data_IF_500089501800
#
_entry.id   IF_500089501800
#
_cell.length_a   1.000
_cell.length_b   1.000
_cell.length_c   1.000
_cell.angle_alpha   90.00
_cell.angle_beta   90.00
_cell.angle_gamma   90.00
#
_symmetry.space_group_name_H-M   'P 1'
#
loop_
_entity.id
_entity.type
_entity.pdbx_description
1 polymer ?
#
# COMPACT_ATOMS: atom_id res chain seq x y z
N UNK A 1 41.51 30.56 5.10
CA UNK A 1 41.58 31.92 4.03
C UNK A 1 41.94 31.82 2.38
N UNK A 2 40.52 31.92 2.10
CA UNK A 2 40.40 31.46 0.87
C UNK A 2 38.98 32.38 0.22
N UNK A 3 40.19 33.44 -0.78
CA UNK A 3 39.01 34.73 -1.18
C UNK A 3 38.54 33.99 -2.15
N UNK A 4 37.14 34.00 -2.33
CA UNK A 4 36.05 34.33 -3.85
C UNK A 4 36.32 35.59 -4.26
N UNK A 5 36.01 35.66 -5.95
CA UNK A 5 35.86 36.64 -6.59
C UNK A 5 34.65 36.71 -6.74
N UNK A 6 34.26 38.55 -6.37
CA UNK A 6 33.00 39.00 -7.11
C UNK A 6 33.00 39.14 -8.44
N UNK A 7 31.55 38.55 -8.82
CA UNK A 7 31.22 38.64 -10.28
C UNK A 7 30.27 39.83 -10.48
N UNK A 8 30.24 40.33 -11.07
CA UNK A 8 29.69 42.42 -11.71
C UNK A 8 29.16 42.31 -12.93
N UNK A 9 27.62 42.35 -12.71
CA UNK A 9 27.13 42.96 -13.93
C UNK A 9 26.52 41.75 -14.96
N UNK A 10 25.11 42.35 -15.65
CA UNK A 10 24.92 43.01 -16.14
C UNK A 10 23.08 42.92 -16.97
N UNK A 11 22.63 43.62 -16.36
CA UNK A 11 21.09 44.05 -16.85
C UNK A 11 20.83 44.16 -18.69
N UNK A 12 19.98 43.52 -19.04
CA UNK A 12 19.70 43.50 -20.34
C UNK A 12 18.16 44.16 -20.46
N UNK A 13 17.95 45.37 -20.69
CA UNK A 13 16.62 45.63 -21.72
C UNK A 13 15.08 45.61 -21.38
N UNK A 14 14.53 46.00 -20.93
CA UNK A 14 13.09 46.42 -21.77
C UNK A 14 13.23 46.76 -22.64
N UNK A 15 11.73 45.89 -23.83
CA UNK A 15 11.32 45.62 -25.17
C UNK A 15 10.21 46.10 -24.70
N UNK A 16 9.72 47.89 -25.33
CA UNK A 16 8.76 47.57 -25.43
C UNK A 16 8.04 47.74 -26.73
N UNK A 17 6.71 46.68 -26.46
CA UNK A 17 6.31 46.55 -27.50
C UNK A 17 5.05 47.33 -27.93
N UNK A 18 4.72 47.94 -28.60
CA UNK A 18 3.59 48.83 -28.71
C UNK A 18 2.61 47.66 -29.63
N UNK A 19 1.15 48.26 -28.83
CA UNK A 19 -0.18 47.53 -28.91
C UNK A 19 -0.63 48.29 -30.29
N UNK A 20 -0.85 47.66 -31.64
CA UNK A 20 -1.78 48.45 -31.92
C UNK A 20 -3.26 47.58 -32.36
N UNK A 21 -4.09 48.48 -32.13
CA UNK A 21 -5.60 48.09 -32.15
C UNK A 21 -6.06 47.72 -33.45
N UNK A 22 -6.27 46.43 -33.61
CA UNK A 22 -7.18 45.87 -34.94
C UNK A 22 -8.59 45.79 -34.50
N UNK A 23 -9.59 46.97 -35.16
CA UNK A 23 -10.72 46.49 -34.63
C UNK A 23 -11.61 45.55 -35.73
N UNK A 24 -11.42 43.86 -35.06
CA UNK A 24 -12.44 43.50 -35.92
C UNK A 24 -13.79 43.50 -35.66
N UNK A 25 -14.37 44.00 -36.54
CA UNK A 25 -16.17 43.77 -36.66
C UNK A 25 -16.15 42.31 -36.94
N UNK A 26 -17.03 41.53 -35.78
CA UNK A 26 -17.90 40.50 -36.12
C UNK A 26 -18.73 40.77 -36.24
N UNK A 27 -19.57 39.68 -37.29
CA UNK A 27 -21.10 39.82 -37.88
C UNK A 27 -21.29 38.83 -36.87
N UNK A 28 -22.46 38.76 -35.94
CA UNK A 28 -22.90 37.67 -35.14
C UNK A 28 -24.11 37.58 -36.19
N UNK A 29 -23.74 36.10 -36.39
CA UNK A 29 -24.64 34.63 -36.87
C UNK A 29 -25.16 34.13 -35.54
N UNK A 30 -26.42 34.40 -35.03
CA UNK A 30 -27.06 33.69 -33.84
C UNK A 30 -27.01 32.18 -34.56
N UNK A 31 -26.22 31.35 -33.96
CA UNK A 31 -26.64 29.70 -34.25
C UNK A 31 -27.55 29.00 -33.00
N UNK A 32 -28.46 28.17 -33.73
CA UNK A 32 -29.80 27.79 -33.42
C UNK A 32 -29.13 26.90 -32.08
N UNK A 33 -29.62 27.25 -30.73
CA UNK A 33 -29.51 26.97 -29.41
C UNK A 33 -30.72 25.71 -29.35
N UNK A 34 -29.66 24.69 -30.18
CA UNK A 34 -30.14 22.93 -30.21
C UNK A 34 -29.15 22.42 -29.01
N UNK A 35 -29.93 22.68 -27.92
CA UNK A 35 -29.15 22.20 -26.35
C UNK A 35 -30.18 20.73 -26.44
N UNK A 36 -29.55 19.73 -26.96
CA UNK A 36 -30.18 18.21 -26.31
C UNK A 36 -30.15 17.92 -25.41
N UNK A 37 -30.85 17.73 -25.16
CA UNK A 37 -31.25 17.08 -23.08
C UNK A 37 -30.18 16.04 -22.77
N UNK A 38 -29.45 15.21 -23.52
CA UNK A 38 -29.41 14.16 -23.61
C UNK A 38 -27.63 13.66 -23.51
N UNK A 39 -26.98 15.34 -23.40
CA UNK A 39 -25.32 14.85 -23.15
C UNK A 39 -25.26 15.07 -21.19
N UNK A 40 -26.34 14.96 -20.66
CA UNK A 40 -26.19 14.67 -19.04
C UNK A 40 -25.84 13.34 -19.06
N UNK A 41 -25.47 12.43 -20.57
CA UNK A 41 -24.78 10.86 -20.14
C UNK A 41 -23.41 11.13 -19.84
N UNK A 42 -22.75 10.22 -19.24
CA UNK A 42 -21.29 10.14 -18.83
C UNK A 42 -20.16 11.06 -18.14
N UNK A 43 -20.87 11.94 -17.55
CA UNK A 43 -20.22 12.13 -16.40
C UNK A 43 -19.81 10.95 -15.34
N UNK A 44 -19.06 10.48 -15.89
CA UNK A 44 -18.23 9.02 -15.30
C UNK A 44 -17.65 9.73 -14.05
N UNK A 45 -18.02 9.22 -13.02
CA UNK A 45 -17.30 10.10 -11.69
C UNK A 45 -16.02 9.93 -10.71
N UNK A 46 -14.76 10.70 -10.84
CA UNK A 46 -13.36 10.23 -10.62
C UNK A 46 -13.12 9.71 -9.13
N UNK A 47 -12.67 8.65 -9.19
CA UNK A 47 -12.27 8.12 -8.02
C UNK A 47 -10.71 8.48 -7.44
N UNK A 48 -10.50 8.56 -6.88
CA UNK A 48 -9.03 8.86 -6.31
C UNK A 48 -8.65 7.16 -5.93
N UNK A 49 -7.31 7.63 -6.59
CA UNK A 49 -6.36 6.03 -5.74
C UNK A 49 -4.81 6.09 -5.25
N UNK A 50 -4.61 6.74 -4.28
CA UNK A 50 -3.25 6.88 -3.81
C UNK A 50 -2.87 5.84 -3.00
N UNK A 51 -1.81 5.21 -3.40
CA UNK A 51 -0.68 4.57 -2.77
C UNK A 51 0.52 5.29 -2.01
N UNK A 52 0.64 4.70 -0.59
CA UNK A 52 2.26 4.86 0.40
C UNK A 52 2.90 3.73 0.16
N UNK A 53 3.69 3.62 -0.32
CA UNK A 53 4.28 2.36 0.62
C UNK A 53 5.81 2.67 1.00
N UNK A 54 6.04 2.11 2.21
CA UNK A 54 6.82 2.69 2.87
C UNK A 54 7.79 1.64 3.44
N UNK A 55 8.60 1.15 2.81
CA UNK A 55 9.96 -0.24 2.97
C UNK A 55 10.74 0.28 3.93
N UNK A 56 10.94 -0.34 5.58
CA UNK A 56 12.21 -0.29 6.44
C UNK A 56 13.14 -1.55 6.08
N UNK A 57 14.59 -1.30 6.07
CA UNK A 57 15.37 -2.56 6.19
C UNK A 57 16.57 -2.33 5.72
N UNK A 58 17.53 -3.19 6.73
CA UNK A 58 19.02 -2.76 6.63
C UNK A 58 19.70 -1.03 6.98
N UNK A 59 18.49 -0.83 7.93
CA UNK A 59 18.72 0.45 8.63
C UNK A 59 18.21 1.62 7.43
N UNK A 60 18.09 1.62 6.54
CA UNK A 60 17.58 2.46 5.67
C UNK A 60 15.88 2.48 5.62
N UNK A 61 14.89 3.63 5.27
CA UNK A 61 14.11 4.03 4.88
C UNK A 61 14.09 4.24 3.82
N UNK A 62 12.65 3.34 2.78
CA UNK A 62 12.44 3.94 1.18
C UNK A 62 10.97 4.33 1.24
N UNK A 63 10.79 5.26 0.40
CA UNK A 63 9.14 5.43 0.66
C UNK A 63 9.05 5.58 -0.87
N UNK A 64 7.61 5.46 -1.62
CA UNK A 64 7.30 5.63 -2.39
C UNK A 64 5.71 5.59 -2.90
N UNK A 65 5.29 6.73 -3.63
CA UNK A 65 4.23 7.12 -3.45
C UNK A 65 3.93 7.26 -5.12
N UNK A 66 2.58 6.84 -5.18
CA UNK A 66 1.93 6.93 -6.33
C UNK A 66 0.36 7.09 -6.16
N UNK A 67 -0.03 8.41 -7.17
CA UNK A 67 -1.22 8.63 -7.30
C UNK A 67 -1.76 8.62 -8.58
N UNK A 68 -3.33 8.28 -8.46
CA UNK A 68 -4.02 7.39 -9.79
C UNK A 68 -5.29 8.28 -9.67
N UNK A 69 -5.90 9.04 -10.53
CA UNK A 69 -7.33 9.49 -10.51
C UNK A 69 -7.93 8.88 -11.59
N UNK A 70 -8.85 8.04 -11.12
CA UNK A 70 -9.67 7.09 -12.30
C UNK A 70 -11.02 7.15 -12.27
N UNK A 71 -11.36 7.59 -13.44
CA UNK A 71 -12.44 7.56 -14.52
C UNK A 71 -12.87 6.11 -15.32
N UNK A 72 -13.81 5.49 -14.71
CA UNK A 72 -14.23 4.02 -15.42
C UNK A 72 -15.38 4.72 -16.38
N UNK A 73 -15.06 3.87 -17.55
CA UNK A 73 -16.08 3.96 -18.86
C UNK A 73 -16.56 2.53 -18.74
N UNK A 74 -17.93 1.97 -19.44
CA UNK A 74 -18.26 1.31 -19.48
C UNK A 74 -18.18 1.45 -21.15
N UNK A 75 -17.32 0.10 -21.92
CA UNK A 75 -17.14 -0.25 -23.00
C UNK A 75 -18.07 -1.02 -23.19
N UNK A 76 -19.52 -0.78 -23.56
CA UNK A 76 -20.69 -2.03 -24.73
C UNK A 76 -22.01 -1.40 -23.80
N UNK A 77 -22.80 -1.03 -24.48
CA UNK A 77 -24.54 -1.05 -24.63
C UNK A 77 -25.03 -2.48 -24.26
N UNK A 78 -24.28 -3.45 -23.12
CA UNK A 78 -25.01 -4.52 -23.17
C UNK A 78 -25.22 -4.08 -21.46
N UNK A 79 -25.99 -3.08 -21.11
CA UNK A 79 -26.03 -3.05 -19.73
C UNK A 79 -27.79 -3.37 -19.75
N UNK A 80 -27.70 -4.58 -19.59
CA UNK A 80 -28.96 -5.31 -19.09
C UNK A 80 -29.07 -5.28 -17.30
N UNK A 81 -30.01 -4.28 -17.44
CA UNK A 81 -31.08 -3.72 -15.63
C UNK A 81 -30.79 -4.69 -14.15
N UNK A 82 -29.51 -5.44 -14.23
CA UNK A 82 -29.15 -6.30 -12.99
C UNK A 82 -28.51 -4.84 -12.40
N UNK A 83 -29.29 -4.27 -11.43
CA UNK A 83 -28.98 -3.67 -9.59
C UNK A 83 -28.15 -2.98 -9.44
N UNK A 84 -27.85 -1.79 -10.13
CA UNK A 84 -26.73 -0.99 -10.26
C UNK A 84 -26.12 -0.26 -9.03
N UNK A 85 -26.68 -0.63 -7.58
CA UNK A 85 -25.73 0.01 -6.45
C UNK A 85 -24.15 -0.65 -5.87
N UNK A 86 -24.49 -2.24 -6.21
CA UNK A 86 -23.35 -3.07 -5.83
C UNK A 86 -22.22 -3.01 -6.81
N UNK A 87 -22.39 -2.51 -8.02
CA UNK A 87 -21.72 -2.73 -9.04
C UNK A 87 -20.59 -1.62 -9.19
N UNK A 88 -20.80 -0.51 -8.87
CA UNK A 88 -19.72 0.31 -8.76
C UNK A 88 -18.72 0.08 -7.79
N UNK A 89 -18.66 -0.03 -6.34
CA UNK A 89 -17.82 -0.44 -5.71
C UNK A 89 -16.85 -2.03 -6.29
N UNK A 90 -17.44 -2.48 -6.57
CA UNK A 90 -16.84 -3.78 -7.23
C UNK A 90 -15.76 -3.45 -8.27
N UNK A 91 -16.31 -2.73 -9.24
CA UNK A 91 -16.03 -2.16 -10.76
C UNK A 91 -14.83 -1.47 -10.41
N UNK A 92 -15.04 -0.60 -9.49
CA UNK A 92 -13.41 0.54 -8.79
C UNK A 92 -12.54 -0.24 -8.23
N UNK A 93 -12.59 -1.43 -7.96
CA UNK A 93 -11.98 -2.11 -7.29
C UNK A 93 -10.72 -3.35 -7.60
N UNK A 94 -11.58 -3.82 -9.07
CA UNK A 94 -11.31 -4.27 -10.43
C UNK A 94 -10.32 -3.17 -11.26
N UNK A 95 -10.95 -1.95 -11.63
CA UNK A 95 -10.09 -0.89 -11.91
C UNK A 95 -9.10 -0.72 -11.09
N UNK A 96 -8.60 -0.71 -9.75
CA UNK A 96 -7.56 -0.07 -9.11
C UNK A 96 -6.84 -1.74 -9.46
N UNK A 97 -7.00 -2.85 -9.01
CA UNK A 97 -6.40 -3.78 -9.37
C UNK A 97 -5.48 -3.48 -11.01
N UNK A 98 -6.39 -3.48 -12.31
CA UNK A 98 -5.65 -3.27 -13.52
C UNK A 98 -4.64 -2.50 -13.54
N UNK A 99 -5.03 -1.71 -12.64
CA UNK A 99 -3.71 0.35 -12.85
C UNK A 99 -2.31 -0.57 -11.61
N UNK A 100 -2.62 -1.39 -11.15
CA UNK A 100 -1.62 -1.82 -9.68
C UNK A 100 -1.76 -0.85 -8.79
N UNK A 101 -3.14 -0.75 -8.26
CA UNK A 101 -3.56 -0.10 -6.96
C UNK A 101 -3.90 -0.95 -5.66
N UNK A 102 -4.15 -2.02 -6.28
CA UNK A 102 -4.01 -2.77 -5.12
C UNK A 102 -2.71 -3.98 -5.09
N UNK A 103 -2.37 -4.32 -3.85
CA UNK A 103 -1.37 -5.63 -3.62
C UNK A 103 -2.14 -7.07 -3.79
N UNK A 104 -2.00 -7.94 -4.75
CA UNK A 104 -2.59 -9.24 -4.57
C UNK A 104 -2.00 -9.74 -2.98
N UNK A 105 -2.44 -9.75 -2.15
CA UNK A 105 -2.48 -11.12 -1.56
C UNK A 105 -3.44 -12.04 -0.89
N UNK A 106 -2.90 -13.16 -0.55
CA UNK A 106 -3.84 -14.87 -0.63
C UNK A 106 -5.14 -14.48 0.73
N UNK A 107 -5.90 -15.18 0.74
CA UNK A 107 -6.75 -15.17 1.74
C UNK A 107 -6.12 -15.45 3.38
N UNK A 108 -6.87 -14.95 4.08
CA UNK A 108 -6.73 -14.55 5.48
C UNK A 108 -6.34 -15.93 6.11
N UNK A 109 -4.93 -15.99 6.47
CA UNK A 109 -4.82 -17.62 7.25
C UNK A 109 -3.60 -18.47 5.80
N UNK A 110 -3.92 -18.38 4.70
CA UNK A 110 -3.55 -18.80 3.51
C UNK A 110 -1.88 -18.28 3.43
N UNK A 111 -0.93 -19.50 3.04
CA UNK A 111 -0.03 -19.05 2.02
C UNK A 111 0.45 -19.89 0.92
N UNK A 112 0.82 -18.89 -0.14
CA UNK A 112 1.27 -19.19 -0.91
C UNK A 112 2.40 -18.98 -2.10
N UNK A 113 3.28 -19.78 -2.71
CA UNK A 113 3.97 -19.34 -3.62
C UNK A 113 3.77 -17.14 -4.47
N UNK A 114 4.71 -16.81 -4.76
CA UNK A 114 4.88 -15.89 -4.89
C UNK A 114 4.35 -15.55 -6.35
N UNK A 115 4.86 -16.46 -7.06
CA UNK A 115 4.51 -16.50 -9.08
C UNK A 115 3.12 -16.74 -9.10
N UNK A 116 2.16 -17.48 -7.77
CA UNK A 116 0.76 -17.88 -7.85
C UNK A 116 -0.06 -16.62 -8.16
N UNK A 117 -0.15 -15.43 -7.23
CA UNK A 117 -0.31 -14.54 -7.23
C UNK A 117 -0.53 -13.81 -8.55
N UNK A 118 0.41 -13.77 -9.71
CA UNK A 118 1.36 -13.29 -10.14
C UNK A 118 -0.17 -14.00 -11.62
N UNK A 119 -0.60 -15.18 -11.75
CA UNK A 119 -0.90 -15.62 -13.07
C UNK A 119 -2.89 -15.57 -12.76
N UNK A 120 -3.21 -14.82 -11.70
CA UNK A 120 -4.69 -14.56 -11.52
C UNK A 120 -5.26 -13.55 -12.03
N UNK A 121 -4.21 -12.36 -12.98
CA UNK A 121 -4.77 -11.38 -14.02
C UNK A 121 -5.77 -11.38 -14.91
N UNK A 122 -5.95 -12.32 -15.31
CA UNK A 122 -6.19 -12.92 -16.83
C UNK A 122 -7.90 -12.35 -16.97
N UNK A 123 -8.36 -11.58 -17.84
CA UNK A 123 -9.28 -11.45 -18.50
C UNK A 123 -10.33 -10.47 -18.03
N UNK A 124 -10.23 -9.25 -18.48
CA UNK A 124 -11.30 -7.73 -17.56
C UNK A 124 -11.96 -7.80 -19.01
N UNK A 125 -13.27 -8.38 -19.20
CA UNK A 125 -13.93 -7.97 -20.80
C UNK A 125 -14.63 -6.81 -20.26
N UNK A 126 -14.40 -5.54 -20.84
CA UNK A 126 -15.53 -4.50 -20.89
C UNK A 126 -15.32 -3.69 -20.02
N UNK A 127 -14.35 -2.99 -19.68
CA UNK A 127 -14.02 -1.66 -18.87
C UNK A 127 -12.79 -1.20 -19.29
N UNK A 128 -13.23 -0.02 -19.58
CA UNK A 128 -12.63 0.99 -20.06
C UNK A 128 -11.92 2.08 -18.95
N UNK A 129 -11.05 2.20 -18.71
CA UNK A 129 -10.16 2.88 -17.74
C UNK A 129 -9.44 4.08 -17.63
N UNK A 130 -10.07 5.38 -17.72
CA UNK A 130 -8.99 6.35 -17.94
C UNK A 130 -8.63 7.05 -16.77
N UNK A 131 -7.02 7.47 -17.02
CA UNK A 131 -6.37 7.84 -15.40
C UNK A 131 -6.33 9.85 -16.22
N UNK A 132 -6.92 9.96 -15.41
CA UNK A 132 -7.40 11.79 -15.36
C UNK A 132 -6.56 12.81 -15.07
N UNK A 133 -5.91 13.57 -15.77
CA UNK A 133 -4.84 14.38 -15.49
C UNK A 133 -5.89 15.33 -14.25
N UNK A 134 -5.17 16.02 -13.42
CA UNK A 134 -5.33 16.55 -12.16
C UNK A 134 -4.87 17.87 -11.81
N UNK A 135 -4.02 18.11 -12.79
CA UNK A 135 -2.89 19.51 -12.48
C UNK A 135 -1.80 18.56 -11.77
N UNK A 136 -1.01 19.53 -10.78
CA UNK A 136 0.30 19.59 -10.08
C UNK A 136 -0.46 18.71 -8.79
N UNK A 137 -0.23 17.80 -8.66
CA UNK A 137 -0.51 17.13 -7.39
C UNK A 137 0.61 16.98 -6.24
N UNK A 138 0.17 17.64 -4.77
CA UNK A 138 1.29 17.75 -3.49
C UNK A 138 0.42 16.74 -2.30
N UNK A 139 1.67 16.06 -1.71
CA UNK A 139 1.29 15.37 -0.71
C UNK A 139 1.95 16.39 0.17
N UNK A 140 1.42 17.15 1.55
CA UNK A 140 1.41 17.65 2.67
C UNK A 140 1.18 16.93 3.81
N UNK A 141 2.93 16.55 4.81
CA UNK A 141 2.72 15.56 5.90
C UNK A 141 2.46 16.33 7.04
N UNK A 142 1.84 16.35 8.34
CA UNK A 142 1.70 17.24 9.24
C UNK A 142 2.09 15.97 10.09
N UNK A 143 3.26 16.04 11.02
CA UNK A 143 4.21 15.23 12.01
C UNK A 143 3.40 15.31 13.07
N UNK A 144 2.76 14.58 13.94
CA UNK A 144 2.35 14.60 14.93
C UNK A 144 3.74 15.06 16.54
N UNK A 145 3.18 16.11 16.85
CA UNK A 145 3.94 16.85 17.59
C UNK A 145 4.84 16.26 18.56
N UNK A 146 6.09 15.87 18.46
CA UNK A 146 6.60 15.15 19.28
C UNK A 146 7.42 15.77 20.58
N UNK A 147 6.67 16.40 20.82
CA UNK A 147 7.15 17.64 22.25
C UNK A 147 7.86 18.89 21.77
N UNK A 148 7.62 19.12 20.80
CA UNK A 148 8.58 20.12 19.93
C UNK A 148 7.35 21.48 19.38
N UNK A 149 7.56 23.02 20.40
CA UNK A 149 5.80 23.67 19.71
C UNK A 149 5.67 24.13 18.70
N UNK A 150 6.16 23.84 17.47
CA UNK A 150 5.90 24.19 16.40
C UNK A 150 5.93 22.79 15.28
N UNK A 151 4.58 22.71 14.81
CA UNK A 151 4.23 21.50 14.06
C UNK A 151 5.46 21.55 12.74
N UNK A 152 5.18 20.03 12.30
CA UNK A 152 6.68 20.27 11.12
C UNK A 152 5.48 19.97 10.38
N UNK A 153 5.41 20.34 9.01
CA UNK A 153 4.93 19.90 7.88
C UNK A 153 5.92 20.44 6.66
N UNK A 154 5.44 18.64 6.40
CA UNK A 154 6.55 18.46 5.00
C UNK A 154 5.72 18.33 4.17
N UNK A 155 6.47 19.02 2.37
CA UNK A 155 5.77 18.82 1.19
C UNK A 155 6.41 18.27 0.05
N UNK A 156 5.76 17.13 -0.72
CA UNK A 156 6.09 16.88 -1.20
C UNK A 156 5.49 16.49 -2.83
N UNK A 157 6.03 17.33 -3.66
CA UNK A 157 5.86 17.56 -5.10
C UNK A 157 5.32 16.07 -6.29
N UNK A 158 4.69 15.44 -6.45
CA UNK A 158 4.44 14.46 -7.36
C UNK A 158 4.64 14.73 -8.79
N UNK A 159 5.88 13.97 -9.43
CA UNK A 159 5.86 13.87 -10.87
C UNK A 159 4.62 13.25 -11.58
N UNK A 160 3.99 14.24 -12.91
CA UNK A 160 3.09 13.44 -13.62
C UNK A 160 3.98 12.17 -14.94
N UNK A 161 3.16 10.96 -15.02
CA UNK A 161 3.94 10.11 -15.52
C UNK A 161 2.76 9.64 -16.70
N UNK A 162 3.09 9.73 -18.05
CA UNK A 162 1.86 9.13 -18.77
C UNK A 162 1.92 7.48 -18.55
N UNK A 163 0.51 6.66 -18.62
CA UNK A 163 0.44 5.39 -18.42
C UNK A 163 0.10 5.54 -20.20
N UNK A 164 1.32 4.22 -20.36
CA UNK A 164 0.50 3.52 -22.03
C UNK A 164 -0.50 2.81 -22.29
N UNK A 165 -1.08 3.18 -23.32
CA UNK A 165 -2.61 2.80 -23.78
C UNK A 165 -2.19 0.93 -23.94
N UNK A 166 -2.49 0.21 -22.75
CA UNK A 166 -2.87 -0.83 -22.71
C UNK A 166 -4.17 -1.91 -23.71
N UNK A 167 -4.29 -1.44 -24.52
CA UNK A 167 -5.03 -2.40 -25.23
C UNK A 167 -6.24 -1.67 -25.61
N UNK A 168 -6.47 -0.49 -25.13
CA UNK A 168 -7.89 0.32 -24.92
C UNK A 168 -8.15 0.07 -23.86
N UNK A 169 -7.84 -0.58 -22.79
CA UNK A 169 -7.85 -0.78 -21.61
C UNK A 169 -7.87 0.24 -20.05
N UNK A 170 -6.67 0.96 -20.30
CA UNK A 170 -6.01 1.75 -19.25
C UNK A 170 -5.16 2.64 -20.00
N UNK A 171 -5.46 4.13 -20.02
CA UNK A 171 -4.35 5.09 -21.07
C UNK A 171 -4.62 6.48 -19.43
N UNK A 172 -3.49 7.47 -20.16
CA UNK A 172 -3.53 8.47 -19.10
C UNK A 172 -2.25 9.03 -18.53
N UNK A 173 -2.37 9.68 -17.38
CA UNK A 173 -1.48 10.21 -16.64
C UNK A 173 -1.60 9.72 -15.04
N UNK A 174 -0.41 8.92 -14.29
CA UNK A 174 -0.48 8.81 -13.10
C UNK A 174 1.23 10.06 -12.29
N UNK A 175 0.94 10.01 -11.11
CA UNK A 175 1.67 10.71 -10.64
C UNK A 175 2.53 9.89 -9.54
N UNK A 176 4.07 10.41 -9.43
CA UNK A 176 5.13 9.08 -8.55
C UNK A 176 5.92 10.08 -7.91
N UNK A 177 6.09 9.86 -6.38
CA UNK A 177 7.07 10.42 -6.03
C UNK A 177 8.57 10.83 -6.14
N UNK A 178 9.49 11.89 -7.29
CA UNK A 178 10.34 11.94 -7.57
C UNK A 178 11.45 11.21 -7.10
N UNK A 179 11.54 11.31 -5.76
CA UNK A 179 12.76 10.54 -5.06
C UNK A 179 12.39 9.56 -3.58
N UNK A 180 12.38 8.61 -3.98
CA UNK A 180 12.45 7.35 -3.03
C UNK A 180 12.93 7.18 -1.38
N UNK A 181 13.90 8.01 -1.04
CA UNK A 181 15.19 8.56 -0.12
C UNK A 181 14.71 9.32 0.97
N UNK A 182 13.26 9.61 0.62
CA UNK A 182 12.03 10.88 1.48
C UNK A 182 11.82 9.55 2.35
N UNK A 183 12.19 9.96 3.79
CA UNK A 183 11.74 8.54 4.47
C UNK A 183 10.00 9.75 5.12
N UNK A 184 8.96 9.11 4.72
CA UNK A 184 8.04 9.81 5.23
C UNK A 184 7.40 9.06 6.57
N UNK A 185 7.39 10.12 7.71
CA UNK A 185 7.10 9.92 8.70
C UNK A 185 5.02 9.33 8.53
N UNK A 186 5.86 7.81 9.73
CA UNK A 186 4.38 7.13 10.34
C UNK A 186 4.23 6.68 11.77
N UNK A 187 3.69 7.09 12.60
CA UNK A 187 2.06 7.61 12.08
C UNK A 187 2.31 8.83 12.00
N UNK A 188 1.33 9.83 10.62
CA UNK A 188 1.09 11.11 10.82
C UNK A 188 -0.13 11.49 9.79
N UNK A 189 -0.73 12.77 9.78
CA UNK A 189 -1.88 12.93 9.12
C UNK A 189 -1.32 13.57 7.67
N UNK A 190 -1.59 13.05 6.40
CA UNK A 190 -1.44 13.10 5.08
C UNK A 190 -2.79 14.10 4.57
N UNK A 191 -2.16 15.19 3.46
CA UNK A 191 -3.02 15.91 3.07
C UNK A 191 -2.64 15.75 1.38
N UNK A 192 -3.44 15.32 0.45
CA UNK A 192 -3.20 14.87 -0.83
C UNK A 192 -3.98 15.94 -1.91
N UNK A 193 -3.36 16.72 -2.66
CA UNK A 193 -3.89 18.46 -3.25
C UNK A 193 -3.89 18.13 -4.58
N UNK A 194 -4.61 17.81 -5.60
CA UNK A 194 -4.43 18.40 -6.98
C UNK A 194 -4.58 19.65 -7.43
N UNK A 195 -4.52 20.75 -8.09
CA UNK A 195 -4.67 22.15 -8.39
C UNK A 195 -5.59 22.08 -9.29
N UNK A 196 -6.37 20.38 -9.93
CA UNK A 196 -7.12 21.11 -10.73
C UNK A 196 -6.53 21.01 -12.24
N UNK A 197 -7.73 20.81 -13.67
CA UNK A 197 -6.99 20.70 -14.69
C UNK A 197 -8.23 21.51 -15.79
N UNK A 198 -8.24 21.08 -16.72
CA UNK A 198 -9.58 21.50 -17.69
C UNK A 198 -10.69 20.77 -17.37
N UNK A 199 -10.68 19.20 -16.87
CA UNK A 199 -11.46 18.50 -17.09
C UNK A 199 -11.92 18.86 -15.45
N UNK A 200 -10.80 18.90 -14.45
CA UNK A 200 -11.15 18.28 -13.19
C UNK A 200 -11.05 19.54 -12.12
N UNK A 201 -11.74 19.81 -11.12
CA UNK A 201 -11.65 20.96 -10.30
C UNK A 201 -10.66 20.73 -9.08
N UNK A 202 -9.88 21.64 -8.98
CA UNK A 202 -9.33 21.41 -7.64
C UNK A 202 -9.83 20.49 -6.66
N UNK A 203 -8.77 20.19 -5.76
CA UNK A 203 -9.26 18.97 -4.55
C UNK A 203 -8.62 18.97 -3.67
N UNK A 204 -8.72 18.20 -2.36
CA UNK A 204 -8.04 18.03 -1.04
C UNK A 204 -8.19 16.61 -0.95
N UNK A 205 -7.66 15.53 -0.23
CA UNK A 205 -7.38 14.26 0.60
C UNK A 205 -7.37 14.10 1.77
N UNK A 206 -8.05 14.20 3.11
CA UNK A 206 -7.38 13.58 4.00
C UNK A 206 -7.27 12.77 4.38
N UNK A 207 -6.36 12.24 4.98
CA UNK A 207 -5.97 10.77 5.69
C UNK A 207 -5.13 11.00 6.50
N UNK A 208 -5.55 10.21 7.83
CA UNK A 208 -4.37 9.36 9.14
C UNK A 208 -3.78 7.79 8.19
N UNK A 209 -2.20 8.06 8.61
CA UNK A 209 -1.27 6.82 8.13
C UNK A 209 -1.32 5.86 9.61
N UNK A 210 -1.42 4.90 9.31
CA UNK A 210 -1.49 3.93 10.57
C UNK A 210 0.23 4.00 11.07
N UNK A 211 0.25 3.33 11.96
CA UNK A 211 1.81 3.00 12.67
C UNK A 211 2.27 1.59 11.79
N UNK A 212 3.51 1.94 11.38
CA UNK A 212 4.22 0.87 10.85
C UNK A 212 4.33 -0.57 11.57
N UNK A 213 4.04 -1.93 11.28
CA UNK A 213 4.67 -3.02 12.04
C UNK A 213 6.22 -2.67 12.84
N UNK A 214 5.90 -2.95 13.78
CA UNK A 214 6.72 -2.74 14.92
C UNK A 214 6.60 -3.61 16.36
N UNK A 215 7.94 -3.47 16.81
CA UNK A 215 8.50 -4.74 18.18
C UNK A 215 8.00 -5.46 17.44
N UNK A 216 9.16 -6.23 16.61
CA UNK A 216 8.76 -7.10 15.64
C UNK A 216 9.70 -8.31 16.56
N UNK A 217 9.16 -9.75 16.55
CA UNK A 217 10.01 -11.01 17.17
C UNK A 217 9.81 -12.01 16.16
N UNK A 218 10.96 -12.66 15.85
CA UNK A 218 11.06 -13.51 15.04
C UNK A 218 11.90 -14.63 15.20
N UNK A 219 11.30 -16.07 15.86
CA UNK A 219 11.74 -17.14 16.54
C UNK A 219 11.79 -17.11 18.14
N UNK A 220 11.32 -15.59 18.62
CA UNK A 220 11.19 -15.23 19.79
C UNK A 220 12.70 -14.20 19.93
N UNK A 221 13.22 -13.45 18.89
CA UNK A 221 14.41 -12.94 19.15
C UNK A 221 13.51 -11.34 18.58
N UNK A 222 13.51 -10.43 18.84
CA UNK A 222 13.58 -8.57 18.76
C UNK A 222 14.16 -8.83 17.70
N UNK A 223 13.44 -8.33 16.71
CA UNK A 223 13.71 -7.80 15.36
C UNK A 223 14.20 -6.55 14.33
N UNK A 224 13.66 -5.76 16.13
CA UNK A 224 13.65 -4.31 15.48
C UNK A 224 14.80 -3.29 16.52
N UNK A 225 15.66 -2.68 15.79
CA UNK A 225 16.49 -1.48 16.63
C UNK A 225 15.22 -0.70 17.14
N UNK A 226 15.43 -1.12 18.59
CA UNK A 226 15.21 0.81 19.31
C UNK A 226 16.29 1.71 19.42
N UNK A 227 16.03 3.20 18.49
CA UNK A 227 16.89 4.16 17.88
C UNK A 227 17.49 4.49 19.42
N UNK A 228 18.80 4.41 18.68
CA UNK A 228 19.95 4.13 20.10
C UNK A 228 20.76 2.54 20.29
N UNK A 229 20.33 1.67 19.94
CA UNK A 229 21.29 0.63 20.34
C UNK A 229 22.12 0.44 19.25
N UNK A 230 23.57 0.90 19.38
CA UNK A 230 24.25 1.20 18.82
C UNK A 230 25.33 -0.54 19.15
N UNK A 231 24.62 -1.39 19.39
CA UNK A 231 25.33 -2.81 19.90
C UNK A 231 23.87 -3.51 18.79
N UNK A 232 24.43 -3.99 17.38
CA UNK A 232 23.02 -4.34 16.40
C UNK A 232 22.88 -5.28 16.52
N UNK A 233 21.50 -5.92 16.07
CA UNK A 233 20.93 -7.05 16.14
C UNK A 233 21.91 -8.18 16.36
N UNK A 234 21.11 -9.20 17.38
CA UNK A 234 21.32 -10.76 17.28
C UNK A 234 21.27 -11.30 15.77
N UNK A 235 22.01 -12.09 15.40
CA UNK A 235 21.45 -12.66 14.51
C UNK A 235 20.26 -13.51 14.69
N UNK A 236 19.39 -13.36 14.13
CA UNK A 236 17.70 -14.48 14.01
C UNK A 236 18.20 -15.79 13.04
N UNK A 237 18.33 -16.91 14.05
CA UNK A 237 18.39 -18.59 13.52
C UNK A 237 17.29 -18.97 13.43
N UNK A 238 17.44 -19.30 12.21
CA UNK A 238 15.86 -20.46 12.21
C UNK A 238 16.10 -21.71 11.77
N UNK A 239 15.35 -22.65 12.13
CA UNK A 239 15.41 -24.41 11.75
C UNK A 239 14.71 -24.55 10.44
N UNK A 240 15.51 -24.80 8.92
CA UNK A 240 14.65 -25.68 8.08
C UNK A 240 13.91 -26.69 8.49
N UNK A 241 12.73 -26.37 7.73
CA UNK A 241 11.71 -27.49 8.01
C UNK A 241 10.72 -27.24 9.39
N UNK A 242 11.36 -26.06 10.20
CA UNK A 242 9.91 -25.98 11.40
C UNK A 242 9.39 -24.71 10.85
N UNK A 243 8.22 -24.48 12.01
CA UNK A 243 6.98 -23.66 11.61
C UNK A 243 8.53 -22.37 12.18
N UNK A 244 7.50 -21.09 11.75
CA UNK A 244 8.54 -20.02 12.13
C UNK A 244 7.59 -18.95 12.84
N UNK A 245 7.57 -18.74 14.74
CA UNK A 245 7.48 -17.91 15.04
C UNK A 245 7.17 -16.42 14.95
N UNK A 246 6.15 -15.48 14.86
CA UNK A 246 6.38 -13.98 14.00
C UNK A 246 5.09 -12.96 15.13
N UNK A 247 5.98 -11.92 15.79
CA UNK A 247 5.39 -11.09 16.51
C UNK A 247 5.36 -9.88 16.18
N UNK A 248 4.49 -8.66 16.46
CA UNK A 248 4.42 -7.43 16.42
C UNK A 248 3.30 -6.86 17.01
N UNK A 249 3.75 -5.36 17.32
CA UNK A 249 2.46 -4.71 17.94
C UNK A 249 1.09 -4.69 16.97
N UNK A 250 0.15 -4.84 17.23
CA UNK A 250 -1.60 -4.80 17.16
C UNK A 250 -1.49 -3.74 17.27
N UNK A 251 -2.40 -2.82 16.13
CA UNK A 251 -2.94 -1.52 16.12
C UNK A 251 -4.45 -1.69 16.90
N UNK A 252 -4.62 -2.38 17.55
CA UNK A 252 -6.06 -2.94 17.89
C UNK A 252 -6.07 -3.54 19.45
N UNK A 253 -5.12 -2.82 20.45
CA UNK A 253 -5.00 -3.89 21.41
C UNK A 253 -6.84 -4.23 21.79
N UNK A 254 -6.43 -5.25 22.58
CA UNK A 254 -8.03 -5.91 22.97
C UNK A 254 -8.87 -6.42 22.39
N UNK A 255 -8.90 -6.22 21.01
CA UNK A 255 -10.25 -6.31 20.05
C UNK A 255 -9.72 -8.16 19.95
N UNK A 256 -10.82 -9.00 20.29
CA UNK A 256 -10.77 -10.48 19.64
C UNK A 256 -10.72 -10.64 18.14
N UNK A 257 -9.93 -11.67 17.78
CA UNK A 257 -9.54 -11.57 16.60
C UNK A 257 -10.26 -12.20 15.50
N UNK A 258 -11.75 -12.04 16.02
CA UNK A 258 -12.75 -13.13 15.14
C UNK A 258 -13.92 -11.75 15.13
N UNK A 259 -13.33 -10.18 15.22
CA UNK A 259 -14.33 -9.58 15.00
C UNK A 259 -13.22 -8.37 14.15
N UNK A 260 -11.74 -8.31 14.27
CA UNK A 260 -10.93 -7.68 13.01
C UNK A 260 -11.62 -7.38 11.84
N UNK A 261 -12.28 -8.27 11.13
CA UNK A 261 -12.31 -8.54 9.81
C UNK A 261 -13.29 -7.48 9.31
N UNK A 262 -14.05 -6.12 9.70
CA UNK A 262 -14.48 -4.75 8.86
C UNK A 262 -13.67 -3.82 9.01
N UNK A 263 -12.92 -3.24 10.08
CA UNK A 263 -11.59 -2.10 10.26
C UNK A 263 -10.14 -2.52 10.80
N UNK A 264 -9.96 -4.09 10.93
CA UNK A 264 -8.56 -4.17 10.97
C UNK A 264 -7.64 -3.77 9.84
N UNK A 265 -6.00 -3.64 9.68
CA UNK A 265 -5.67 -3.72 8.98
C UNK A 265 -5.04 -5.56 8.71
N UNK A 266 -4.38 -5.33 7.27
CA UNK A 266 -4.00 -6.74 6.91
C UNK A 266 -2.33 -6.99 7.46
N UNK A 267 -1.86 -8.16 8.10
CA UNK A 267 -0.40 -8.15 7.92
C UNK A 267 -0.12 -9.30 6.47
N UNK A 268 0.60 -9.30 5.71
CA UNK A 268 1.08 -10.32 4.59
C UNK A 268 2.58 -9.90 5.05
N UNK A 269 3.03 -10.88 4.69
CA UNK A 269 4.60 -11.66 5.05
C UNK A 269 5.23 -12.39 3.51
N UNK A 270 5.97 -12.00 3.39
CA UNK A 270 6.78 -12.14 2.04
C UNK A 270 8.21 -12.71 2.71
N UNK A 271 8.18 -14.50 2.33
CA UNK A 271 9.15 -15.11 2.53
C UNK A 271 10.02 -15.02 1.42
N UNK A 272 11.37 -15.02 1.38
CA UNK A 272 12.49 -15.10 -0.05
C UNK A 272 13.28 -15.64 0.51
N UNK A 273 13.76 -17.02 0.38
CA UNK A 273 15.33 -17.77 0.68
C UNK A 273 16.21 -17.29 -0.41
N UNK A 274 17.26 -17.45 0.26
CA UNK A 274 18.73 -16.67 -0.63
C UNK A 274 19.28 -18.15 -1.02
N UNK A 275 19.91 -18.41 -2.01
CA UNK A 275 20.48 -19.63 -2.58
C UNK A 275 20.70 -19.83 -4.10
N UNK A 276 21.36 -20.78 -4.42
CA UNK A 276 21.67 -20.52 -6.29
C UNK A 276 20.45 -21.57 -6.77
N UNK A 277 19.28 -21.08 -7.52
CA UNK A 277 19.07 -21.35 -8.34
C UNK A 277 17.02 -21.28 -9.01
N UNK A 278 16.57 -21.31 -7.77
CA UNK A 278 15.21 -20.95 -7.64
C UNK A 278 14.86 -20.31 -6.51
N UNK A 279 13.84 -19.18 -7.45
CA UNK A 279 14.01 -17.85 -6.12
C UNK A 279 12.31 -18.42 -5.30
N UNK A 280 12.83 -19.00 -4.33
CA UNK A 280 11.58 -19.88 -3.71
C UNK A 280 11.20 -18.59 -2.67
N UNK A 281 9.72 -17.73 -2.95
CA UNK A 281 8.84 -17.01 -2.49
C UNK A 281 7.80 -17.27 -1.64
N UNK A 282 7.32 -16.90 -0.68
CA UNK A 282 5.66 -16.84 -0.35
C UNK A 282 5.47 -15.66 -0.08
N UNK A 283 4.05 -15.65 -0.09
CA UNK A 283 3.81 -14.67 0.45
C UNK A 283 2.37 -15.78 1.65
N UNK A 284 1.76 -14.96 2.79
CA UNK A 284 1.20 -15.10 3.72
C UNK A 284 0.72 -14.09 4.06
N UNK A 285 -0.65 -14.39 4.53
CA UNK A 285 -2.21 -13.64 4.84
C UNK A 285 -2.28 -13.45 6.25
N UNK A 286 -2.28 -12.86 6.75
CA UNK A 286 -2.57 -12.74 8.54
C UNK A 286 -3.81 -11.28 8.87
N UNK A 287 -4.83 -11.64 9.62
CA UNK A 287 -4.90 -10.33 10.38
C UNK A 287 -4.12 -9.84 11.54
N UNK A 288 -4.17 -8.51 11.61
CA UNK A 288 -3.52 -7.77 12.72
C UNK A 288 -3.34 -7.78 14.07
N UNK A 289 -3.34 -9.02 14.72
CA UNK A 289 -3.31 -10.04 15.63
C UNK A 289 -2.46 -9.82 16.91
N UNK A 290 -1.12 -9.32 15.98
CA UNK A 290 0.17 -9.41 16.88
C UNK A 290 1.20 -10.30 16.85
N UNK A 291 0.61 -11.36 16.27
CA UNK A 291 1.19 -12.95 16.38
C UNK A 291 1.06 -13.66 15.16
N UNK A 292 1.45 -14.06 14.21
CA UNK A 292 1.40 -15.61 13.48
C UNK A 292 2.67 -16.51 13.61
N UNK A 293 1.91 -17.79 12.85
CA UNK A 293 2.65 -19.09 12.68
C UNK A 293 3.20 -19.36 11.36
N UNK A 294 4.34 -19.19 10.60
CA UNK A 294 4.56 -19.09 8.85
C UNK A 294 4.80 -20.90 9.02
N UNK A 295 4.72 -21.28 8.48
CA UNK A 295 4.04 -22.95 8.31
C UNK A 295 5.74 -23.24 7.54
N UNK A 296 6.25 -24.25 8.05
CA UNK A 296 7.31 -25.14 8.30
C UNK A 296 7.81 -25.32 6.60
N UNK A 297 6.93 -25.00 5.34
CA UNK A 297 7.26 -25.40 4.36
C UNK A 297 7.59 -24.35 3.14
N UNK A 298 7.13 -23.09 4.15
CA UNK A 298 7.75 -21.54 3.36
C UNK A 298 9.08 -21.36 3.18
N UNK A 299 10.25 -22.13 3.82
CA UNK A 299 11.69 -21.91 3.22
C UNK A 299 12.39 -23.07 2.42
N UNK A 300 12.53 -22.86 1.61
CA UNK A 300 13.46 -23.85 0.70
C UNK A 300 13.73 -24.66 1.61
N UNK A 301 14.14 -25.87 1.67
CA UNK A 301 14.80 -27.12 2.34
C UNK A 301 16.51 -26.82 2.51
N UNK A 302 16.62 -25.91 1.14
CA UNK A 302 18.55 -25.96 0.57
C UNK A 302 18.88 -24.83 1.04
N UNK A 303 18.15 -23.95 1.53
CA UNK A 303 18.49 -22.32 2.18
C UNK A 303 18.87 -22.01 2.93
N UNK A 304 20.13 -21.02 2.52
CA UNK A 304 21.18 -21.22 4.37
C UNK A 304 20.98 -19.56 4.93
N UNK A 305 20.00 -18.63 4.02
CA UNK A 305 19.43 -17.58 4.68
C UNK A 305 18.57 -17.12 4.25
N UNK A 306 17.25 -16.14 4.80
CA UNK A 306 16.51 -16.00 3.96
C UNK A 306 16.27 -14.35 4.32
N UNK A 307 15.29 -14.02 3.65
CA UNK A 307 14.30 -12.50 4.01
C UNK A 307 13.22 -12.60 4.41
N UNK A 308 12.32 -12.22 5.90
CA UNK A 308 11.06 -11.90 6.26
C UNK A 308 10.48 -10.26 5.59
N UNK A 309 9.84 -9.97 5.03
CA UNK A 309 9.40 -8.69 5.06
C UNK A 309 7.95 -8.64 5.18
N UNK A 310 7.43 -8.24 6.44
CA UNK A 310 6.50 -7.63 7.09
C UNK A 310 5.58 -6.53 6.96
N UNK A 311 4.47 -6.66 6.05
CA UNK A 311 3.54 -5.64 5.31
C UNK A 311 2.87 -5.20 6.22
N UNK A 312 2.13 -4.26 6.66
CA UNK A 312 0.98 -4.10 7.11
C UNK A 312 0.49 -2.99 6.44
N UNK A 313 -1.06 -3.93 5.38
CA UNK A 313 -1.57 -3.26 4.44
C UNK A 313 -3.35 -2.07 5.06
N UNK A 314 -3.10 -1.02 4.98
CA UNK A 314 -4.26 -0.73 5.66
C UNK A 314 -4.61 0.13 4.25
N UNK A 315 -6.45 0.61 4.43
CA UNK A 315 -6.77 0.89 3.18
C UNK A 315 -7.90 2.24 3.89
N UNK A 316 -7.76 3.25 3.77
CA UNK A 316 -8.78 4.19 3.88
C UNK A 316 -9.16 4.80 3.01
N UNK A 317 -11.11 4.86 3.26
CA UNK A 317 -11.70 5.88 2.32
C UNK A 317 -11.82 6.99 2.70
N UNK A 318 -11.68 8.40 2.31
CA UNK A 318 -11.76 9.58 2.10
C UNK A 318 -12.57 9.94 0.85
N UNK A 319 -12.96 11.74 1.39
CA UNK A 319 -13.83 12.22 0.53
C UNK A 319 -12.85 12.97 -0.35
N UNK A 320 -13.19 13.39 -1.67
CA UNK A 320 -12.12 14.93 -2.31
C UNK A 320 -12.81 16.31 -2.02
N UNK A 321 -12.32 16.75 -0.94
CA UNK A 321 -12.97 18.08 -1.00
C UNK A 321 -12.66 19.21 -2.12
N UNK A 322 -13.43 19.90 -2.69
CA UNK A 322 -13.81 20.79 -3.54
C UNK A 322 -14.29 20.00 -5.15
N UNK A 323 -14.14 18.62 -5.05
CA UNK A 323 -15.43 18.09 -6.21
C UNK A 323 -16.70 17.56 -5.39
N UNK A 324 -17.79 18.04 -5.76
CA UNK A 324 -19.02 17.40 -5.48
C UNK A 324 -19.26 16.68 -6.43
N UNK A 325 -18.88 16.04 -7.64
CA UNK A 325 -19.22 14.68 -8.46
C UNK A 325 -17.88 13.76 -8.31
N UNK A 326 -17.70 13.54 -7.06
CA UNK A 326 -16.65 12.65 -7.34
C UNK A 326 -16.96 11.50 -6.19
N UNK A 327 -16.53 10.22 -6.49
CA UNK A 327 -17.31 9.23 -5.69
C UNK A 327 -16.33 8.93 -4.34
N UNK A 328 -14.94 9.59 -4.38
CA UNK A 328 -14.84 9.93 -3.62
C UNK A 328 -12.58 9.45 -3.47
N UNK A 329 -11.85 9.15 -2.29
CA UNK A 329 -10.64 8.29 -2.67
C UNK A 329 -10.60 7.38 -1.46
N UNK A 330 -9.70 6.38 -2.03
CA UNK A 330 -8.75 5.82 -1.61
C UNK A 330 -7.50 5.52 -1.24
N UNK A 331 -7.05 5.29 -0.09
CA UNK A 331 -6.16 5.41 0.13
C UNK A 331 -5.05 4.91 0.81
N UNK A 332 -4.09 3.55 -0.18
CA UNK A 332 -3.73 2.59 0.25
C UNK A 332 -2.35 2.47 1.07
N UNK A 333 -1.96 2.31 2.40
CA UNK A 333 -0.57 2.57 2.91
C UNK A 333 -0.25 0.77 3.07
N UNK A 334 1.01 0.61 2.20
CA UNK A 334 1.83 -0.27 2.63
C UNK A 334 3.13 -0.09 3.16
N UNK A 335 3.16 -0.21 4.63
CA UNK A 335 4.02 0.09 5.32
C UNK A 335 4.79 -1.68 5.59
N UNK A 336 6.10 -1.76 5.19
CA UNK A 336 6.77 -2.60 5.37
C UNK A 336 7.95 -2.80 6.35
N UNK A 337 8.83 -3.82 6.90
CA UNK A 337 9.56 -4.05 7.71
C UNK A 337 10.63 -5.31 7.26
N UNK A 338 11.91 -5.25 7.02
CA UNK A 338 12.23 -6.41 6.20
C UNK A 338 13.68 -6.89 7.14
N UNK A 339 13.44 -8.33 7.94
CA UNK A 339 14.59 -8.85 8.51
C UNK A 339 15.27 -10.15 8.02
N UNK A 340 16.55 -10.19 8.23
CA UNK A 340 17.27 -11.07 7.33
C UNK A 340 17.58 -12.17 8.83
N UNK A 341 16.93 -13.48 8.24
CA UNK A 341 17.03 -14.91 8.87
C UNK A 341 18.09 -15.27 8.37
N UNK A 342 19.20 -16.30 9.88
CA UNK A 342 20.02 -17.22 9.00
C UNK A 342 19.32 -18.55 9.15
N UNK A 343 19.52 -19.49 8.38
CA UNK A 343 18.77 -21.05 7.90
C UNK A 343 19.69 -22.06 8.15
N UNK A 344 19.51 -22.33 9.24
CA UNK A 344 20.08 -23.89 10.39
C UNK A 344 19.35 -25.04 9.17
N UNK A 345 20.03 -26.16 8.90
CA UNK A 345 20.02 -27.48 8.54
C UNK A 345 20.29 -28.15 9.78
N UNK A 346 19.34 -28.40 10.44
CA UNK A 346 19.54 -29.49 11.81
C UNK A 346 19.73 -30.97 11.00
N UNK A 347 20.80 -31.48 11.71
CA UNK A 347 20.45 -32.88 11.09
C UNK A 347 19.57 -33.16 11.71
N UNK A 348 18.63 -34.17 11.00
CA UNK A 348 17.21 -34.47 11.57
C UNK A 348 17.28 -35.02 12.70
N UNK A 349 16.98 -35.07 13.90
CA UNK A 349 16.87 -35.40 15.34
C UNK A 349 17.31 -36.63 14.87
N UNK A 350 17.64 -37.95 15.51
CA UNK A 350 17.71 -39.43 14.74
C UNK A 350 17.25 -39.76 16.19
N UNK A 351 15.84 -39.71 15.56
CA UNK A 351 14.82 -40.25 16.14
C UNK A 351 14.85 -41.28 16.74
N UNK A 352 15.26 -41.22 18.30
CA UNK A 352 15.73 -41.84 18.73
C UNK A 352 14.31 -42.65 19.28
N UNK A 353 14.31 -43.56 19.09
CA UNK A 353 12.77 -44.58 18.68
C UNK A 353 12.88 -44.99 20.21
N UNK A 354 11.25 -44.45 20.28
CA UNK A 354 10.02 -44.65 21.21
C UNK A 354 10.98 -45.98 21.94
N UNK A 355 11.66 -45.61 23.19
CA UNK A 355 11.73 -46.68 24.09
C UNK A 355 10.13 -47.25 24.49
N UNK A 356 9.56 -47.85 23.95
CA UNK A 356 8.30 -48.28 24.46
C UNK A 356 8.19 -48.69 26.05
N UNK A 357 8.11 -47.36 26.37
CA UNK A 357 7.15 -47.42 28.01
C UNK A 357 6.69 -48.49 28.24
N UNK A 358 6.64 -49.36 28.90
CA UNK A 358 5.09 -50.78 29.18
C UNK A 358 4.31 -50.22 30.06
N UNK A 359 3.02 -50.82 30.03
CA UNK A 359 1.89 -50.26 30.60
C UNK A 359 1.93 -50.55 31.98
N UNK A 360 2.23 -49.78 32.11
CA UNK A 360 1.41 -49.24 34.46
C UNK A 360 0.04 -49.32 34.18
N UNK A 361 -0.31 -50.53 35.07
CA UNK A 361 -1.66 -50.62 35.52
C UNK A 361 -1.95 -49.85 36.50
N UNK A 362 -3.47 -48.52 35.51
CA UNK A 362 -3.87 -47.94 37.29
C UNK A 362 -5.21 -48.35 37.24
N UNK A 363 -5.26 -49.38 38.24
CA UNK A 363 -7.29 -49.66 38.44
C UNK A 363 -6.81 -48.92 40.22
N UNK A 364 -8.00 -48.26 40.03
CA UNK A 364 -7.97 -47.31 41.71
C UNK A 364 -9.23 -45.75 41.41
N UNK A 365 -10.36 -46.49 41.35
CA UNK A 365 -11.30 -45.74 42.25
C UNK A 365 -11.66 -44.14 42.44
N UNK A 366 -12.88 -44.12 41.90
CA UNK A 366 -14.07 -43.39 41.86
C UNK A 366 -13.97 -42.29 43.60
N UNK A 367 -14.10 -41.25 43.50
CA UNK A 367 -15.03 -40.69 44.44
C UNK A 367 -15.58 -39.26 43.87
N UNK A 368 -17.07 -39.37 43.70
CA UNK A 368 -18.27 -38.13 43.62
C UNK A 368 -17.51 -37.23 44.93
N UNK A 369 -18.55 -36.05 44.75
CA UNK A 369 -19.08 -35.19 46.00
C UNK A 369 -19.38 -33.49 45.40
N UNK A 370 -20.02 -33.63 45.03
CA UNK A 370 -20.72 -31.95 45.97
C UNK A 370 -20.52 -30.62 45.15
N UNK A 371 -21.78 -29.89 44.43
CA UNK A 371 -22.43 -29.06 44.73
C UNK A 371 -22.03 -27.75 46.18
N UNK A 372 -21.55 -26.76 46.27
CA UNK A 372 -22.51 -25.89 45.96
C UNK A 372 -21.35 -24.34 46.85
N UNK A 373 -22.43 -23.20 46.75
CA UNK A 373 -23.60 -22.59 46.41
C UNK A 373 -22.86 -21.28 45.15
#
# INVERSE_FOLDING_TARGET
MHSWPRAVGRLPRAFALSLAPVVLAACAEDAPDDASPDDDLDKSALHGWVVIERAEGDGRVRTSVSAKFLQVGRVGSLQSEIGERDSSSQTFATAASLVGGRVNVPAVGDCVPLGSLEETASEHPGVSIDLVDVGDVTLQIQEPDAGHAEERTTRLSLSPRAFPDIGDLVSGVFYTSPDASVGLPVPAEYEIGGTGSTSVDAFLIDVRAPEAPRNLVVAGVLADDEEGASAGLPPITVASGADIEIGWRSLQPGVSSQDVSSAGGLIFVDVRSEGDADSFAHRCTFPDGGAAVLPSGVLHPRATAASLTIHRLAERSSTMRGMEDAHGATVVFDLSRTVRLDVTHGAAPHSAAPHSAAPRDAAGAIVASDAQP
#
